data_IF_969060613214
#
_entry.id   IF_969060613214
#
_cell.length_a   1.000
_cell.length_b   1.000
_cell.length_c   1.000
_cell.angle_alpha   90.00
_cell.angle_beta   90.00
_cell.angle_gamma   90.00
#
_symmetry.space_group_name_H-M   'P 1'
#
loop_
_entity.id
_entity.type
_entity.pdbx_description
1 polymer ?
#
# COMPACT_ATOMS: atom_id res chain seq x y z
N UNK A 1 -1.73 11.78 2.11
CA UNK A 1 -2.81 10.40 2.19
C UNK A 1 -3.58 10.11 3.64
N UNK A 2 -4.94 10.66 3.94
CA UNK A 2 -5.45 10.63 5.21
C UNK A 2 -5.86 9.25 5.65
N UNK A 3 -5.19 8.52 6.41
CA UNK A 3 -6.02 6.99 6.46
C UNK A 3 -5.01 6.09 6.34
N UNK A 4 -3.56 6.11 6.02
CA UNK A 4 -2.67 5.36 6.21
C UNK A 4 -1.82 5.74 7.42
N UNK A 5 -1.79 4.21 8.16
CA UNK A 5 -1.28 4.49 9.04
C UNK A 5 0.19 3.94 9.30
N UNK A 6 0.54 2.94 8.67
CA UNK A 6 2.15 2.53 8.26
C UNK A 6 2.24 2.21 6.39
N UNK A 7 3.43 2.29 6.29
CA UNK A 7 3.81 1.80 5.26
C UNK A 7 5.43 0.84 5.80
N UNK A 8 5.66 -0.79 4.89
CA UNK A 8 6.40 -1.04 5.44
C UNK A 8 6.93 -1.47 3.64
N UNK A 9 8.10 -1.48 3.99
CA UNK A 9 8.70 -1.40 2.21
C UNK A 9 9.93 -2.47 2.00
N UNK A 10 9.81 -3.81 1.87
CA UNK A 10 10.27 -4.81 1.64
C UNK A 10 11.38 -4.53 0.16
N UNK A 11 12.55 -4.10 0.32
CA UNK A 11 13.63 -3.92 -1.09
C UNK A 11 13.97 -5.45 -1.62
N UNK A 12 14.03 -6.38 -0.84
CA UNK A 12 14.60 -7.47 -1.27
C UNK A 12 13.90 -8.06 -2.07
N UNK A 13 12.21 -8.50 -1.01
CA UNK A 13 11.09 -9.08 -1.91
C UNK A 13 10.76 -7.95 -3.37
N UNK A 14 11.23 -6.74 -3.22
CA UNK A 14 10.23 -5.72 -3.78
C UNK A 14 9.12 -5.43 -3.90
N UNK A 15 8.33 -5.50 -2.35
CA UNK A 15 7.20 -5.76 -2.00
C UNK A 15 7.29 -4.82 -1.17
N UNK A 16 5.76 -3.77 -1.28
CA UNK A 16 5.21 -2.65 -0.05
C UNK A 16 3.84 -2.76 0.61
N UNK A 17 3.86 -3.16 1.67
CA UNK A 17 3.12 -3.73 2.61
C UNK A 17 2.30 -2.13 3.70
N UNK A 18 0.85 -2.02 3.05
CA UNK A 18 0.55 -0.88 3.28
C UNK A 18 -0.88 -1.09 4.34
N UNK A 19 -0.22 -0.87 5.87
CA UNK A 19 -1.62 -0.45 6.90
C UNK A 19 -2.54 0.77 6.44
N UNK A 20 -4.12 0.68 6.67
CA UNK A 20 -4.33 1.98 6.80
C UNK A 20 -5.54 1.55 7.32
N UNK A 21 -6.82 2.37 7.64
CA UNK A 21 -7.89 2.68 8.01
C UNK A 21 -8.90 2.30 7.59
N UNK A 22 -9.28 0.86 7.48
CA UNK A 22 -10.25 0.51 6.81
C UNK A 22 -12.01 2.02 6.50
N UNK A 23 -11.94 2.48 7.49
CA UNK A 23 -13.34 3.70 7.60
C UNK A 23 -12.49 4.66 7.22
N UNK A 24 -11.21 4.45 6.69
CA UNK A 24 -10.72 5.87 6.02
C UNK A 24 -11.07 6.49 4.67
N UNK A 25 -11.80 5.35 4.05
CA UNK A 25 -12.39 5.20 2.60
C UNK A 25 -11.42 5.18 1.32
N UNK A 26 -10.21 4.90 2.06
CA UNK A 26 -9.02 3.92 1.16
C UNK A 26 -9.64 2.67 1.07
N UNK A 27 -9.87 2.00 -0.86
CA UNK A 27 -9.37 0.74 -0.86
C UNK A 27 -8.54 0.54 -1.40
N UNK A 28 -8.30 -1.08 -1.55
CA UNK A 28 -6.67 -1.54 -1.66
C UNK A 28 -6.42 -1.24 -3.03
N UNK A 29 -7.47 -0.69 -3.94
CA UNK A 29 -6.90 -0.28 -5.72
C UNK A 29 -6.47 0.94 -5.75
N UNK A 30 -6.75 1.84 -4.82
CA UNK A 30 -6.18 3.48 -4.17
C UNK A 30 -4.60 3.35 -4.23
N UNK A 31 -3.99 2.34 -2.88
CA UNK A 31 -3.51 2.05 -2.88
C UNK A 31 -1.96 1.31 -3.65
N UNK A 32 -2.39 0.43 -4.24
CA UNK A 32 -2.20 -0.09 -5.51
C UNK A 32 -1.73 0.65 -6.85
N UNK A 33 -2.66 1.80 -6.94
CA UNK A 33 -1.99 2.67 -7.78
C UNK A 33 -1.21 3.54 -7.73
N UNK A 34 -0.94 3.85 -6.78
CA UNK A 34 0.30 4.73 -6.12
C UNK A 34 1.73 4.22 -6.48
N UNK A 35 1.60 2.45 -6.41
CA UNK A 35 2.52 1.74 -6.67
C UNK A 35 2.94 1.42 -7.97
N UNK A 36 1.78 1.64 -9.04
CA UNK A 36 1.73 1.80 -10.44
C UNK A 36 2.51 2.87 -11.27
N UNK A 37 3.57 1.93 -11.77
CA UNK A 37 4.83 2.92 -12.56
C UNK A 37 5.92 2.63 -11.38
N UNK A 38 6.29 1.74 -10.16
CA UNK A 38 7.41 1.61 -9.57
C UNK A 38 7.54 0.17 -9.82
N UNK A 39 8.92 0.18 -9.41
CA UNK A 39 9.63 -1.10 -9.81
C UNK A 39 8.82 -2.53 -8.17
N UNK A 40 8.18 -2.38 -7.64
CA UNK A 40 7.50 -2.47 -6.47
C UNK A 40 5.83 -3.28 -6.73
N UNK A 41 5.63 -4.24 -6.22
CA UNK A 41 4.29 -5.12 -6.55
C UNK A 41 3.87 -4.89 -4.85
N UNK A 42 2.19 -3.77 -5.43
CA UNK A 42 1.56 -3.82 -4.03
C UNK A 42 0.94 -4.83 -3.54
N UNK A 43 0.41 -5.23 -2.54
CA UNK A 43 -0.05 -6.28 -1.75
C UNK A 43 -1.09 -5.75 -0.78
N UNK A 44 -2.10 -5.88 -0.32
CA UNK A 44 -3.04 -5.27 0.54
C UNK A 44 -3.53 -6.78 1.34
N UNK A 45 -2.93 -6.81 2.56
CA UNK A 45 -3.45 -7.44 3.73
C UNK A 45 -4.51 -6.40 4.49
N UNK A 46 -5.64 -6.84 5.25
CA UNK A 46 -6.45 -6.32 6.10
C UNK A 46 -6.68 -7.22 6.85
#
# INVERSE_FOLDING_TARGET
MKGVKNVDIDNTNKTATVVFDAASGLSPNDLVAVFEGTKFSAKVEG
#
